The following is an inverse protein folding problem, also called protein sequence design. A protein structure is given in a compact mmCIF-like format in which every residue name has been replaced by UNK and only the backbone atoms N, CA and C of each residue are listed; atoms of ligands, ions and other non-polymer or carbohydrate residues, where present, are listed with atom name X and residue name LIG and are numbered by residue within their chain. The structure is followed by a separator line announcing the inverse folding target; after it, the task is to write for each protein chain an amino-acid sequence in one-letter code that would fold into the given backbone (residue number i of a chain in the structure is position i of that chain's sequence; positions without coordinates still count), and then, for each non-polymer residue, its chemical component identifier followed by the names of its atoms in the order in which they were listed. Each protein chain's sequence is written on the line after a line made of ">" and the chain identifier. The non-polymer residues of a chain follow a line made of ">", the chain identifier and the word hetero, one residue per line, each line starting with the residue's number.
data_IF_832351790934
#
_entry.id   IF_832351790934
#
_cell.length_a   1.000
_cell.length_b   1.000
_cell.length_c   1.000
_cell.angle_alpha   90.00
_cell.angle_beta   90.00
_cell.angle_gamma   90.00
#
_symmetry.space_group_name_H-M   'P 1'
#
loop_
_entity.id
_entity.type
_entity.pdbx_description
1 polymer ?
#
# COMPACT_ATOMS: atom_id res chain seq x y z
N UNK A 1 -19.71 3.71 21.41
CA UNK A 1 -19.77 4.37 20.25
C UNK A 1 -19.87 3.39 19.24
N UNK A 2 -20.86 3.15 18.28
CA UNK A 2 -21.74 2.54 17.54
C UNK A 2 -21.01 2.11 16.57
N UNK A 3 -20.25 1.02 16.08
CA UNK A 3 -19.77 0.23 15.14
C UNK A 3 -20.42 0.56 13.49
N UNK A 4 -19.47 1.18 12.90
CA UNK A 4 -20.17 2.20 11.89
C UNK A 4 -20.22 0.99 10.86
N UNK A 5 -20.71 -0.70 10.29
CA UNK A 5 -20.40 -1.48 9.19
C UNK A 5 -19.26 -1.03 8.64
N UNK A 6 -18.19 -1.32 8.56
CA UNK A 6 -17.20 -1.33 6.52
C UNK A 6 -18.29 -1.83 6.14
N UNK A 7 -18.15 -1.75 4.56
CA UNK A 7 -18.62 -2.45 3.43
C UNK A 7 -17.86 -3.70 3.08
N UNK A 8 -18.58 -4.79 2.91
CA UNK A 8 -18.15 -6.12 2.22
C UNK A 8 -17.48 -5.79 0.79
N UNK A 9 -15.99 -5.83 1.07
CA UNK A 9 -15.31 -5.91 0.25
C UNK A 9 -14.44 -7.32 -0.68
N UNK A 10 -15.18 -8.23 -0.57
CA UNK A 10 -14.68 -10.01 -1.27
C UNK A 10 -14.37 -9.55 -2.17
N UNK A 11 -15.36 -8.66 -3.40
CA UNK A 11 -15.59 -8.59 -5.07
C UNK A 11 -14.41 -7.66 -5.24
N UNK A 12 -13.55 -7.31 -4.36
CA UNK A 12 -12.44 -6.02 -5.09
C UNK A 12 -11.45 -7.08 -5.38
N UNK A 13 -11.17 -8.37 -5.13
CA UNK A 13 -10.09 -9.02 -5.91
C UNK A 13 -10.48 -8.86 -7.63
N UNK A 14 -11.58 -9.05 -7.68
CA UNK A 14 -11.74 -8.76 -9.77
C UNK A 14 -10.90 -7.93 -10.76
N UNK A 15 -10.33 -6.95 -9.53
CA UNK A 15 -9.98 -5.90 -10.58
C UNK A 15 -7.90 -6.51 -10.98
N UNK A 16 -8.00 -7.68 -9.88
CA UNK A 16 -6.63 -8.32 -10.47
C UNK A 16 -6.29 -9.46 -11.25
N UNK A 17 -7.65 -10.14 -11.42
CA UNK A 17 -7.51 -10.84 -12.57
C UNK A 17 -7.28 -12.42 -11.34
N UNK A 18 -8.29 -13.60 -11.79
CA UNK A 18 -8.62 -14.82 -10.79
C UNK A 18 -6.93 -15.44 -11.61
N UNK A 19 -5.88 -15.74 -10.11
CA UNK A 19 -4.38 -16.62 -9.99
C UNK A 19 -5.34 -17.82 -10.49
N UNK A 20 -4.70 -18.37 -11.12
CA UNK A 20 -4.88 -19.97 -11.56
C UNK A 20 -3.19 -20.26 -11.52
N UNK A 21 -2.55 -21.26 -10.27
CA UNK A 21 -1.34 -21.86 -10.56
C UNK A 21 -0.63 -21.95 -12.07
N UNK A 22 0.05 -21.86 -12.65
CA UNK A 22 0.77 -22.59 -13.73
C UNK A 22 1.06 -24.11 -13.28
N UNK A 23 1.00 -24.62 -14.43
CA UNK A 23 0.85 -26.39 -14.33
C UNK A 23 2.38 -26.23 -13.83
N UNK A 24 3.04 -27.20 -13.34
CA UNK A 24 4.76 -27.49 -12.73
C UNK A 24 4.83 -28.33 -13.60
N UNK A 25 5.96 -27.92 -14.59
CA UNK A 25 7.30 -28.04 -15.44
C UNK A 25 7.38 -29.48 -14.93
N UNK A 26 7.21 -30.86 -15.21
CA UNK A 26 8.07 -32.24 -15.35
C UNK A 26 8.91 -31.78 -16.31
N UNK A 27 10.21 -32.28 -16.21
CA UNK A 27 11.25 -31.92 -16.78
C UNK A 27 11.26 -33.83 -17.94
N UNK A 28 11.47 -33.06 -19.34
CA UNK A 28 11.30 -34.05 -20.37
C UNK A 28 12.63 -34.65 -20.32
N UNK A 29 12.89 -36.00 -20.85
CA UNK A 29 14.30 -36.34 -20.76
C UNK A 29 15.13 -35.95 -22.04
N UNK A 30 16.01 -35.83 -21.42
CA UNK A 30 17.44 -35.51 -22.62
C UNK A 30 17.41 -36.03 -23.51
N UNK A 31 17.82 -35.78 -24.85
CA UNK A 31 18.16 -36.86 -26.08
C UNK A 31 19.31 -36.14 -27.05
N UNK A 32 19.98 -37.04 -26.95
CA UNK A 32 21.71 -36.30 -27.55
C UNK A 32 21.54 -36.18 -29.13
N UNK A 33 22.64 -35.96 -29.30
CA UNK A 33 22.43 -35.56 -30.93
C UNK A 33 22.56 -36.68 -32.37
N UNK A 34 22.41 -36.27 -33.33
CA UNK A 34 22.97 -37.05 -35.24
C UNK A 34 23.21 -35.65 -36.02
N UNK A 35 24.27 -36.10 -36.45
CA UNK A 35 24.96 -35.31 -37.49
C UNK A 35 24.85 -35.99 -38.98
N UNK A 36 24.54 -34.65 -39.71
CA UNK A 36 24.77 -34.77 -41.46
C UNK A 36 24.25 -35.13 -42.26
N UNK A 37 23.49 -34.59 -43.27
CA UNK A 37 24.61 -34.84 -44.59
C UNK A 37 24.03 -33.30 -45.44
N UNK A 38 24.94 -33.46 -46.21
CA UNK A 38 24.52 -31.83 -47.66
C UNK A 38 23.44 -32.31 -48.50
N UNK A 39 23.02 -31.01 -49.14
CA UNK A 39 23.05 -30.83 -50.73
C UNK A 39 22.84 -29.51 -50.96
N UNK A 40 23.34 -29.32 -51.96
CA UNK A 40 23.77 -27.62 -52.11
C UNK A 40 22.60 -26.79 -53.04
N UNK A 41 22.53 -25.84 -52.90
CA UNK A 41 22.56 -24.78 -54.20
C UNK A 41 22.05 -23.61 -53.78
N UNK A 42 23.06 -22.59 -54.19
CA UNK A 42 23.23 -20.88 -54.05
C UNK A 42 22.69 -20.22 -55.75
N UNK A 43 23.13 -18.96 -55.83
CA UNK A 43 22.37 -17.92 -54.87
C UNK A 43 21.22 -17.22 -55.90
N UNK A 44 20.57 -16.08 -55.80
CA UNK A 44 20.56 -14.71 -55.84
C UNK A 44 20.71 -13.44 -55.29
N UNK A 45 21.05 -12.64 -55.23
CA UNK A 45 21.85 -11.43 -54.44
C UNK A 45 20.59 -10.10 -54.08
N UNK A 46 21.25 -9.01 -52.87
CA UNK A 46 20.82 -8.06 -53.17
C UNK A 46 20.74 -7.32 -52.09
N UNK A 47 21.92 -6.98 -51.28
CA UNK A 47 22.43 -5.42 -50.26
C UNK A 47 21.41 -4.58 -49.69
N UNK A 48 21.53 -4.52 -48.42
CA UNK A 48 22.46 -3.82 -47.88
C UNK A 48 21.53 -3.37 -46.82
N UNK A 49 21.65 -2.03 -45.52
CA UNK A 49 22.48 -1.65 -45.22
C UNK A 49 22.10 -1.53 -43.52
N UNK A 50 23.05 -1.67 -42.75
CA UNK A 50 23.47 -1.48 -41.41
C UNK A 50 23.98 -0.17 -41.24
N UNK A 51 23.65 0.64 -40.36
CA UNK A 51 24.76 1.55 -39.62
C UNK A 51 25.06 1.57 -38.25
N UNK A 52 26.18 1.13 -37.79
CA UNK A 52 26.50 1.36 -36.35
C UNK A 52 27.73 2.63 -36.78
N UNK A 53 27.62 3.92 -36.17
CA UNK A 53 28.46 4.30 -35.82
C UNK A 53 29.13 5.04 -34.52
N UNK A 54 30.11 5.10 -34.13
CA UNK A 54 30.71 5.63 -33.31
C UNK A 54 32.13 6.58 -33.15
N UNK A 55 32.48 7.59 -31.88
CA UNK A 55 33.30 8.04 -31.79
C UNK A 55 34.11 8.99 -32.44
N UNK A 56 34.77 9.92 -31.63
CA UNK A 56 35.87 10.61 -32.09
C UNK A 56 35.71 12.31 -32.48
N UNK A 57 36.26 13.29 -31.83
CA UNK A 57 36.63 13.54 -30.80
C UNK A 57 36.36 15.24 -30.39
N UNK A 58 37.02 15.73 -29.29
CA UNK A 58 37.40 16.93 -28.33
C UNK A 58 38.83 17.93 -29.30
N UNK A 59 38.98 18.96 -28.95
CA UNK A 59 38.98 19.74 -27.39
C UNK A 59 38.90 21.70 -27.55
N UNK A 60 38.63 21.82 -26.16
CA UNK A 60 39.35 22.92 -26.02
C UNK A 60 38.98 23.34 -24.02
N UNK A 61 39.74 23.30 -23.66
CA UNK A 61 40.02 23.82 -22.41
C UNK A 61 40.20 25.07 -22.00
N UNK A 62 39.70 26.29 -20.52
CA UNK A 62 40.16 26.82 -20.06
C UNK A 62 39.32 27.29 -18.69
N UNK A 63 40.44 27.06 -17.76
CA UNK A 63 40.01 27.05 -16.08
C UNK A 63 40.47 28.75 -15.59
N UNK A 64 39.94 29.09 -14.82
CA UNK A 64 40.74 29.73 -13.82
C UNK A 64 41.05 29.43 -12.66
N UNK A 65 42.09 28.89 -11.40
CA UNK A 65 41.92 29.30 -10.23
C UNK A 65 42.23 30.69 -9.87
N UNK A 66 42.82 30.28 -8.61
CA UNK A 66 42.85 31.78 -7.19
C UNK A 66 42.54 32.46 -6.82
N UNK A 67 42.60 33.06 -6.45
CA UNK A 67 43.13 33.15 -4.25
C UNK A 67 42.43 33.61 -2.88
N UNK A 68 42.56 33.25 -1.76
CA UNK A 68 42.39 33.55 -0.53
C UNK A 68 43.34 35.21 -0.59
N UNK A 69 43.34 35.76 0.50
CA UNK A 69 43.87 35.11 2.16
C UNK A 69 42.67 35.54 3.22
N UNK A 70 43.20 35.26 4.56
CA UNK A 70 42.94 35.51 5.71
C UNK A 70 43.35 36.55 6.08
N UNK A 71 43.44 37.76 7.35
CA UNK A 71 43.99 37.70 8.42
C UNK A 71 43.29 37.45 9.79
N UNK A 72 44.09 36.72 10.64
CA UNK A 72 43.68 36.93 11.83
C UNK A 72 45.26 38.16 13.00
N UNK A 73 45.64 38.24 13.99
CA UNK A 73 44.85 37.22 14.99
C UNK A 73 44.74 38.69 16.65
N UNK A 74 44.63 37.82 17.53
CA UNK A 74 45.18 38.16 19.00
C UNK A 74 44.46 37.88 19.94
N UNK A 75 43.99 37.46 21.07
CA UNK A 75 44.65 36.75 22.36
C UNK A 75 43.92 37.60 22.98
N UNK A 76 43.10 37.19 24.23
CA UNK A 76 43.69 36.71 25.65
C UNK A 76 42.68 35.52 25.92
N UNK A 77 42.23 34.81 26.77
CA UNK A 77 42.78 34.69 28.16
C UNK A 77 42.56 33.21 28.52
N UNK A 78 43.35 33.03 29.82
CA UNK A 78 43.26 31.40 30.15
C UNK A 78 42.77 31.23 31.96
N UNK A 79 41.96 31.02 31.78
CA UNK A 79 41.98 30.24 33.75
C UNK A 79 41.31 29.05 33.73
N UNK A 80 42.56 28.25 34.52
CA UNK A 80 42.40 26.98 34.61
C UNK A 80 41.53 26.06 35.81
N UNK A 81 41.53 24.70 35.40
CA UNK A 81 41.15 23.45 36.13
C UNK A 81 41.06 23.28 38.11
N UNK A 82 40.25 22.98 38.74
CA UNK A 82 40.60 22.85 40.21
C UNK A 82 40.35 21.85 40.32
N UNK A 83 41.54 21.24 40.84
CA UNK A 83 41.72 19.41 41.35
C UNK A 83 41.57 19.87 42.69
N UNK A 84 41.32 18.39 43.36
CA UNK A 84 41.49 17.84 44.71
C UNK A 84 40.89 18.25 45.91
N UNK A 85 40.19 16.97 46.46
CA UNK A 85 40.22 16.78 48.07
C UNK A 85 40.23 14.98 48.02
N UNK A 86 41.11 14.35 48.23
CA UNK A 86 41.45 13.33 48.64
C UNK A 86 41.13 13.29 50.20
N UNK A 87 40.41 11.76 50.68
CA UNK A 87 40.53 11.73 52.04
C UNK A 87 40.24 10.15 52.07
N UNK A 88 41.29 9.12 51.96
CA UNK A 88 41.36 7.95 52.34
C UNK A 88 41.40 8.16 53.74
N UNK A 89 40.35 6.61 53.96
CA UNK A 89 41.24 5.98 55.53
C UNK A 89 39.96 4.50 55.10
N UNK A 90 40.53 3.65 55.07
CA UNK A 90 40.50 2.38 55.59
C UNK A 90 39.21 1.54 56.56
N UNK A 91 38.21 0.89 56.45
CA UNK A 91 38.70 -0.55 56.31
C UNK A 91 37.51 -1.41 56.64
N UNK A 92 37.15 -2.47 55.65
CA UNK A 92 36.72 -4.16 55.94
C UNK A 92 35.25 -4.08 56.67
N UNK A 93 34.44 -4.67 55.92
CA UNK A 93 32.68 -4.65 56.25
C UNK A 93 32.60 -5.81 57.25
N UNK A 94 31.23 -5.35 57.96
CA UNK A 94 30.64 -6.37 58.71
C UNK A 94 29.50 -6.52 57.48
N UNK A 95 29.43 -7.72 57.78
CA UNK A 95 28.78 -8.70 56.53
C UNK A 95 27.49 -8.66 57.93
N UNK A 96 26.17 -8.49 57.05
CA UNK A 96 24.80 -8.80 57.42
C UNK A 96 24.38 -8.68 55.87
N UNK A 97 23.10 -9.79 55.95
CA UNK A 97 22.41 -10.75 55.17
C UNK A 97 21.38 -9.60 54.34
N UNK A 98 21.34 -8.86 53.66
CA UNK A 98 19.99 -8.15 52.71
C UNK A 98 19.37 -9.26 52.76
N UNK A 99 18.37 -9.03 52.76
CA UNK A 99 16.85 -9.55 52.73
C UNK A 99 16.83 -9.64 50.96
N UNK A 100 16.73 -10.32 50.08
CA UNK A 100 16.31 -10.46 49.04
C UNK A 100 14.76 -10.58 49.02
N UNK A 101 14.36 -9.35 48.89
CA UNK A 101 13.27 -8.75 48.81
C UNK A 101 12.72 -9.14 47.44
N UNK A 102 12.48 -10.23 46.53
CA UNK A 102 11.63 -10.19 45.56
C UNK A 102 11.07 -9.60 45.31
N UNK A 103 10.67 -8.50 44.65
CA UNK A 103 9.35 -7.86 44.18
C UNK A 103 9.36 -9.28 43.10
N UNK A 104 8.08 -10.05 43.61
CA UNK A 104 7.56 -10.27 42.93
C UNK A 104 5.93 -9.94 42.69
N UNK A 105 6.21 -8.77 41.92
CA UNK A 105 5.10 -7.99 41.01
C UNK A 105 4.36 -9.33 40.26
N UNK A 106 3.22 -9.48 41.40
CA UNK A 106 2.19 -10.49 40.73
C UNK A 106 1.40 -9.99 39.33
N UNK A 107 2.03 -10.00 38.33
CA UNK A 107 1.23 -9.87 36.83
C UNK A 107 -0.40 -9.87 37.11
N UNK A 108 -0.73 -9.70 37.99
CA UNK A 108 -2.26 -9.32 37.96
C UNK A 108 -2.75 -10.09 36.83
N UNK A 109 -3.16 -11.17 36.21
CA UNK A 109 -3.61 -11.31 35.06
C UNK A 109 -5.08 -11.64 35.74
N UNK A 110 -5.93 -10.04 35.76
CA UNK A 110 -7.17 -9.72 35.85
C UNK A 110 -7.66 -8.71 35.01
N UNK A 111 -7.23 -8.59 33.94
CA UNK A 111 -7.27 -8.03 32.54
C UNK A 111 -8.86 -8.72 32.01
N UNK A 112 -9.97 -8.37 32.81
CA UNK A 112 -11.38 -8.73 32.42
C UNK A 112 -11.58 -8.02 31.24
N UNK A 113 -10.84 -7.43 30.87
CA UNK A 113 -11.11 -6.48 29.50
C UNK A 113 -11.68 -7.31 28.06
N UNK A 114 -13.06 -7.53 28.21
CA UNK A 114 -13.44 -8.58 26.81
C UNK A 114 -12.48 -8.41 25.99
N UNK A 115 -11.65 -9.40 25.11
CA UNK A 115 -11.01 -9.71 24.14
C UNK A 115 -11.52 -9.34 22.91
N UNK A 116 -12.00 -8.42 22.21
CA UNK A 116 -12.24 -8.25 20.79
C UNK A 116 -11.55 -9.31 19.76
N UNK A 117 -12.76 -10.11 19.27
CA UNK A 117 -13.10 -11.23 18.60
C UNK A 117 -12.02 -10.82 17.09
N UNK A 118 -11.31 -9.71 16.74
CA UNK A 118 -10.80 -9.39 15.61
C UNK A 118 -10.03 -7.91 15.53
N UNK A 119 -9.43 -7.95 16.45
CA UNK A 119 -8.50 -6.79 16.41
C UNK A 119 -7.57 -6.89 17.86
N UNK A 120 -6.31 -6.00 18.53
CA UNK A 120 -6.03 -6.46 19.42
C UNK A 120 -6.64 -5.64 21.15
N UNK A 121 -6.50 -6.03 21.72
CA UNK A 121 -7.33 -5.52 23.04
C UNK A 121 -6.42 -4.82 23.66
N UNK A 122 -6.25 -3.54 24.18
CA UNK A 122 -5.95 -2.34 24.93
C UNK A 122 -4.44 -2.71 25.14
N UNK A 123 -4.44 -3.38 26.08
CA UNK A 123 -2.77 -3.72 26.75
C UNK A 123 -2.87 -5.37 26.08
N UNK A 124 -2.77 -5.86 25.01
CA UNK A 124 -2.45 -7.04 23.91
C UNK A 124 -1.31 -6.91 23.48
N UNK A 125 -0.01 -7.57 24.06
CA UNK A 125 1.13 -7.23 22.82
C UNK A 125 0.88 -8.04 21.88
N UNK A 126 1.53 -6.90 20.49
CA UNK A 126 1.29 -7.71 19.43
C UNK A 126 1.54 -8.93 19.09
N UNK A 127 2.33 -9.26 19.58
CA UNK A 127 2.26 -10.77 19.46
C UNK A 127 1.62 -12.08 19.46
N UNK A 128 1.32 -11.62 20.94
CA UNK A 128 -0.23 -12.02 21.16
C UNK A 128 -1.22 -12.42 20.24
N UNK A 129 -1.94 -11.40 20.26
CA UNK A 129 -2.56 -11.05 18.94
C UNK A 129 -2.37 -11.72 17.89
N UNK A 130 -0.92 -11.56 17.08
CA UNK A 130 -0.52 -12.41 16.04
C UNK A 130 -0.77 -13.53 16.32
N UNK A 131 -0.54 -14.22 17.16
CA UNK A 131 -0.54 -15.53 17.29
C UNK A 131 -1.96 -16.28 17.24
N UNK A 132 -2.89 -15.13 18.33
CA UNK A 132 -4.35 -15.57 18.09
C UNK A 132 -5.01 -15.61 17.03
N UNK A 133 -4.44 -14.80 16.17
CA UNK A 133 -5.49 -14.54 14.72
C UNK A 133 -4.29 -14.21 14.38
N UNK A 134 -4.28 -15.46 13.13
CA UNK A 134 -3.69 -16.02 12.04
C UNK A 134 -4.69 -15.77 10.80
N UNK A 135 -4.65 -15.01 9.85
CA UNK A 135 -5.23 -14.89 8.46
C UNK A 135 -5.38 -15.96 7.91
N UNK A 136 -4.46 -17.09 7.92
CA UNK A 136 -4.56 -18.46 7.36
C UNK A 136 -5.69 -18.93 7.65
N UNK A 137 -5.67 -19.08 9.34
CA UNK A 137 -6.39 -20.27 9.46
C UNK A 137 -7.82 -19.60 10.15
N UNK A 138 -7.69 -18.05 10.69
CA UNK A 138 -9.47 -17.40 10.52
C UNK A 138 -10.24 -17.93 9.81
N UNK A 139 -11.64 -18.52 10.07
CA UNK A 139 -12.18 -18.68 8.86
C UNK A 139 -13.09 -17.11 8.88
N UNK A 140 -13.74 -16.84 7.93
CA UNK A 140 -14.65 -15.87 7.64
C UNK A 140 -16.01 -16.23 7.84
N UNK A 141 -16.46 -17.24 8.56
CA UNK A 141 -17.80 -17.64 9.36
C UNK A 141 -17.22 -17.29 10.71
N UNK A 142 -16.18 -17.35 11.24
CA UNK A 142 -16.15 -17.23 12.53
C UNK A 142 -16.72 -15.73 13.49
N UNK A 143 -16.80 -15.78 14.91
CA UNK A 143 -16.97 -14.60 15.31
C UNK A 143 -16.26 -13.91 14.75
N UNK A 144 -14.83 -14.01 14.40
CA UNK A 144 -13.91 -13.10 14.16
C UNK A 144 -14.16 -11.66 12.54
N UNK A 145 -15.58 -12.65 11.92
CA UNK A 145 -16.25 -12.50 10.72
C UNK A 145 -14.73 -12.30 9.35
N UNK A 146 -14.93 -11.42 8.32
CA UNK A 146 -14.29 -11.42 7.31
C UNK A 146 -12.70 -10.87 7.36
N UNK A 147 -12.39 -9.85 8.19
CA UNK A 147 -11.54 -8.86 8.35
C UNK A 147 -11.03 -9.32 9.86
N UNK A 148 -9.30 -8.98 9.66
CA UNK A 148 -8.58 -8.89 11.07
C UNK A 148 -7.98 -7.18 10.70
N UNK A 149 -8.18 -6.62 12.08
CA UNK A 149 -7.90 -5.27 12.01
C UNK A 149 -6.42 -5.04 13.09
N UNK A 150 -5.93 -3.51 13.16
CA UNK A 150 -4.38 -3.13 13.36
C UNK A 150 -4.89 -2.01 13.52
N UNK A 151 -4.79 -0.96 14.59
CA UNK A 151 -4.49 0.58 14.49
C UNK A 151 -3.48 1.13 15.12
N UNK A 152 -2.72 1.98 14.68
CA UNK A 152 -1.25 2.88 15.37
C UNK A 152 -2.01 3.56 16.82
N UNK A 153 -2.23 2.77 17.73
CA UNK A 153 -1.93 3.40 19.31
C UNK A 153 -2.35 4.72 19.70
N UNK A 154 -1.78 5.62 18.54
CA UNK A 154 -2.08 7.20 18.29
C UNK A 154 -3.11 7.73 17.42
N UNK A 155 -3.39 7.13 16.59
CA UNK A 155 -4.99 7.64 15.74
C UNK A 155 -6.57 7.40 16.23
N UNK A 156 -6.89 8.60 16.69
CA UNK A 156 -7.98 9.09 16.60
C UNK A 156 -8.82 9.69 15.20
N UNK A 157 -9.97 8.04 15.12
CA UNK A 157 -10.81 8.83 13.50
C UNK A 157 -11.50 9.65 13.69
N UNK A 158 -11.29 10.43 12.90
CA UNK A 158 -12.28 12.06 13.00
C UNK A 158 -13.78 11.35 12.66
N UNK A 159 -14.67 12.09 13.05
CA UNK A 159 -16.44 12.11 12.98
C UNK A 159 -16.64 12.52 11.18
N UNK A 160 -16.62 11.37 10.74
CA UNK A 160 -17.23 11.48 9.31
C UNK A 160 -18.83 11.63 8.98
N UNK A 161 -19.42 11.91 8.31
CA UNK A 161 -20.95 12.38 7.71
C UNK A 161 -20.77 11.05 6.68
N UNK A 162 -20.83 9.52 6.56
CA UNK A 162 -20.52 8.70 5.44
C UNK A 162 -22.31 8.56 5.14
N UNK A 163 -23.51 8.63 5.90
CA UNK A 163 -24.47 8.45 5.10
C UNK A 163 -24.58 9.81 4.29
N UNK A 164 -24.40 11.26 4.58
CA UNK A 164 -24.52 12.33 3.63
C UNK A 164 -23.69 11.71 2.33
N UNK A 165 -22.73 11.41 2.41
CA UNK A 165 -21.61 11.07 1.50
C UNK A 165 -22.38 9.86 0.43
N UNK A 166 -22.97 8.72 1.46
CA UNK A 166 -23.50 7.72 0.14
C UNK A 166 -24.77 8.26 -0.28
N UNK A 167 -25.45 9.11 0.56
CA UNK A 167 -26.52 9.66 -0.21
C UNK A 167 -26.49 10.77 -1.18
N UNK A 168 -25.53 11.77 -1.03
CA UNK A 168 -25.51 12.73 -1.98
C UNK A 168 -24.66 12.19 -2.87
N UNK A 169 -23.41 11.09 -2.96
CA UNK A 169 -22.95 10.42 -3.86
C UNK A 169 -23.47 9.92 -4.77
N UNK A 170 -24.82 8.65 -4.12
CA UNK A 170 -25.59 8.32 -4.81
C UNK A 170 -26.41 8.67 -5.85
N UNK A 171 -27.00 9.96 -5.64
CA UNK A 171 -27.64 10.97 -6.47
C UNK A 171 -26.75 11.73 -7.99
N UNK A 172 -25.35 12.00 -7.33
CA UNK A 172 -24.42 12.67 -8.39
C UNK A 172 -23.81 11.55 -9.54
N UNK A 173 -24.09 10.11 -9.06
CA UNK A 173 -24.02 8.53 -10.04
C UNK A 173 -24.90 8.92 -10.80
N UNK A 174 -26.60 8.97 -10.31
CA UNK A 174 -27.34 8.59 -11.03
C UNK A 174 -27.39 10.05 -12.02
N UNK A 175 -27.68 11.33 -11.57
CA UNK A 175 -27.40 12.33 -12.36
C UNK A 175 -26.59 12.62 -13.78
N UNK A 176 -25.24 12.03 -13.26
CA UNK A 176 -24.19 11.41 -14.14
C UNK A 176 -24.64 10.74 -15.20
N UNK A 177 -25.06 9.40 -14.92
CA UNK A 177 -25.71 8.11 -16.14
C UNK A 177 -26.75 8.89 -16.60
N UNK A 178 -27.48 10.00 -15.81
CA UNK A 178 -28.70 10.12 -16.95
C UNK A 178 -28.24 11.41 -17.99
N UNK A 179 -26.99 11.84 -17.50
CA UNK A 179 -26.38 13.17 -18.49
C UNK A 179 -25.24 12.43 -19.51
N UNK A 180 -24.60 11.34 -19.16
CA UNK A 180 -24.48 10.46 -20.34
C UNK A 180 -25.57 10.23 -21.23
N UNK A 181 -26.51 9.41 -20.69
CA UNK A 181 -27.37 9.13 -21.61
C UNK A 181 -27.81 10.05 -22.97
N UNK A 182 -28.35 11.24 -22.30
CA UNK A 182 -28.44 12.56 -22.98
C UNK A 182 -27.75 12.64 -23.80
N UNK A 183 -25.74 13.03 -23.49
CA UNK A 183 -25.09 13.01 -24.40
C UNK A 183 -24.86 12.95 -25.95
N UNK A 184 -24.97 10.72 -25.76
CA UNK A 184 -25.28 9.59 -26.50
C UNK A 184 -26.52 9.90 -27.49
N UNK A 185 -27.96 10.50 -26.57
CA UNK A 185 -28.64 10.81 -27.73
C UNK A 185 -28.45 11.81 -28.11
N UNK A 186 -28.15 13.24 -28.16
CA UNK A 186 -27.76 14.42 -28.83
C UNK A 186 -26.86 14.41 -30.13
N UNK A 187 -25.77 13.69 -29.76
CA UNK A 187 -24.85 13.25 -30.35
C UNK A 187 -25.54 12.11 -31.54
N UNK A 188 -26.51 11.21 -31.27
CA UNK A 188 -26.70 10.50 -32.40
C UNK A 188 -27.88 10.83 -33.28
N UNK A 189 -28.26 12.17 -32.91
CA UNK A 189 -29.23 13.14 -33.97
C UNK A 189 -28.40 13.99 -34.27
N UNK A 190 -26.90 14.28 -34.53
CA UNK A 190 -26.61 15.47 -35.19
C UNK A 190 -26.57 14.75 -36.19
N UNK A 191 -25.91 15.70 -37.71
CA UNK A 191 -25.81 15.05 -38.89
C UNK A 191 -24.83 14.40 -38.89
N UNK A 192 -24.40 13.52 -39.53
CA UNK A 192 -23.43 12.55 -39.95
C UNK A 192 -21.97 13.16 -40.43
N UNK A 193 -22.07 14.81 -41.04
CA UNK A 193 -20.66 15.27 -40.99
C UNK A 193 -20.25 16.20 -39.69
N UNK A 194 -21.17 16.22 -38.52
CA UNK A 194 -20.86 16.71 -37.00
C UNK A 194 -20.66 15.64 -36.42
N UNK A 195 -20.91 14.41 -36.54
CA UNK A 195 -21.15 13.37 -35.58
C UNK A 195 -19.95 12.59 -36.00
N UNK A 196 -18.73 13.47 -35.02
CA UNK A 196 -17.48 13.04 -35.07
C UNK A 196 -17.48 11.79 -33.27
N UNK A 197 -16.37 11.11 -34.14
CA UNK A 197 -16.43 10.03 -32.27
C UNK A 197 -15.61 10.82 -31.55
N UNK A 198 -14.29 11.57 -32.13
CA UNK A 198 -13.76 12.26 -30.82
C UNK A 198 -14.44 13.64 -30.28
N UNK A 199 -15.44 14.09 -30.88
CA UNK A 199 -16.03 15.34 -30.10
C UNK A 199 -17.35 14.58 -28.97
N UNK A 200 -17.34 13.54 -29.42
CA UNK A 200 -18.29 12.57 -28.03
C UNK A 200 -17.18 12.35 -26.88
N UNK A 201 -16.16 11.40 -27.20
CA UNK A 201 -15.19 11.35 -26.35
C UNK A 201 -15.12 11.96 -25.73
N UNK A 202 -14.61 13.67 -25.85
CA UNK A 202 -14.24 14.80 -25.20
C UNK A 202 -15.01 15.38 -24.20
N UNK A 203 -16.84 15.20 -25.35
CA UNK A 203 -17.77 15.64 -23.77
C UNK A 203 -17.85 14.66 -22.86
N UNK A 204 -17.93 13.45 -23.12
CA UNK A 204 -18.16 11.74 -22.37
C UNK A 204 -16.73 12.00 -20.91
N UNK A 205 -15.41 12.53 -21.57
CA UNK A 205 -14.46 12.41 -20.84
C UNK A 205 -14.63 13.88 -19.62
N UNK A 206 -15.28 15.07 -20.40
CA UNK A 206 -15.35 16.44 -19.51
C UNK A 206 -16.29 15.30 -18.27
N UNK A 207 -17.80 14.90 -18.68
CA UNK A 207 -18.49 14.52 -17.61
C UNK A 207 -17.86 13.99 -16.70
N UNK A 208 -17.04 12.89 -17.13
CA UNK A 208 -16.33 12.18 -16.08
C UNK A 208 -15.73 13.08 -15.19
N UNK A 209 -14.84 13.46 -15.71
CA UNK A 209 -13.98 14.69 -14.74
C UNK A 209 -14.65 15.19 -14.11
N UNK A 210 -16.25 16.02 -14.42
CA UNK A 210 -16.55 16.61 -13.33
C UNK A 210 -17.39 15.79 -12.63
N UNK A 211 -17.66 14.84 -12.52
CA UNK A 211 -18.14 13.70 -11.55
C UNK A 211 -17.34 13.29 -10.33
N UNK A 212 -15.77 12.99 -10.88
CA UNK A 212 -14.99 12.96 -10.03
C UNK A 212 -14.62 13.96 -9.13
N UNK A 213 -14.54 15.35 -9.69
CA UNK A 213 -14.63 16.53 -8.64
C UNK A 213 -15.72 16.68 -7.67
N UNK A 214 -16.91 16.48 -8.22
CA UNK A 214 -18.12 16.49 -7.61
C UNK A 214 -17.59 15.21 -6.25
N UNK A 215 -17.85 13.78 -6.47
CA UNK A 215 -16.97 13.46 -5.25
C UNK A 215 -16.54 13.47 -4.45
N UNK A 216 -15.01 14.06 -4.96
CA UNK A 216 -13.92 14.56 -4.25
C UNK A 216 -14.60 15.61 -3.19
N UNK A 217 -15.01 16.29 -3.97
CA UNK A 217 -15.84 17.98 -3.14
C UNK A 217 -16.45 17.34 -1.90
N UNK A 218 -17.34 16.36 -2.52
CA UNK A 218 -18.70 16.08 -1.66
C UNK A 218 -17.25 14.71 -0.07
N UNK A 219 -16.58 13.79 -0.52
CA UNK A 219 -15.17 13.23 0.22
C UNK A 219 -15.43 14.40 1.26
N UNK A 220 -14.32 15.39 0.85
CA UNK A 220 -14.31 16.36 1.70
C UNK A 220 -15.13 17.53 2.68
N UNK A 221 -15.91 17.50 2.21
CA UNK A 221 -17.41 18.25 2.94
C UNK A 221 -17.57 17.07 4.42
N UNK A 222 -17.98 16.04 3.68
CA UNK A 222 -18.16 14.71 4.60
C UNK A 222 -17.20 13.96 5.52
N UNK A 223 -16.16 14.91 5.65
CA UNK A 223 -14.86 14.38 6.03
C UNK A 223 -14.21 12.72 5.92
N UNK A 224 -14.90 11.95 5.06
CA UNK A 224 -14.44 10.76 4.21
C UNK A 224 -12.85 11.20 3.59
N UNK A 225 -12.04 11.38 3.70
CA UNK A 225 -10.91 11.77 3.12
C UNK A 225 -10.10 10.49 3.55
N UNK A 226 -9.91 9.53 3.33
CA UNK A 226 -8.69 8.76 4.05
C UNK A 226 -8.63 8.12 2.77
N UNK A 227 -7.53 7.17 2.73
CA UNK A 227 -7.58 5.98 1.12
C UNK A 227 -6.72 5.31 2.07
N UNK A 228 -6.36 3.83 0.81
CA UNK A 228 -5.62 2.70 1.16
C UNK A 228 -4.72 2.13 0.09
N UNK A 229 -3.70 1.43 0.55
CA UNK A 229 -2.84 0.64 -0.40
C UNK A 229 -3.81 -0.38 -0.41
N UNK A 230 -3.52 -1.24 -1.39
CA UNK A 230 -4.19 -2.71 -1.49
C UNK A 230 -3.01 -3.57 -2.00
N UNK A 231 -2.55 -4.28 -1.23
CA UNK A 231 -1.90 -5.55 -1.10
C UNK A 231 -2.81 -7.12 -1.63
N UNK A 232 -2.27 -7.61 -2.25
CA UNK A 232 -2.83 -8.84 -2.77
C UNK A 232 -1.66 -9.86 -2.45
N UNK A 233 -1.51 -10.89 -1.13
CA UNK A 233 -0.52 -11.67 -0.60
C UNK A 233 -1.13 -13.22 -0.94
N UNK A 234 -0.48 -13.89 -1.14
CA UNK A 234 -0.50 -15.26 -1.63
C UNK A 234 -1.19 -15.98 0.05
N UNK A 235 -1.55 -16.92 0.25
CA UNK A 235 -2.53 -17.97 1.13
C UNK A 235 -1.14 -17.88 2.64
N UNK A 236 -0.21 -18.52 1.29
CA UNK A 236 1.29 -19.26 2.04
C UNK A 236 2.01 -18.57 2.65
N UNK A 237 1.88 -16.95 2.42
CA UNK A 237 2.73 -15.81 3.02
C UNK A 237 1.70 -15.09 3.78
N UNK A 238 0.78 -15.25 3.68
CA UNK A 238 -0.69 -14.10 4.35
C UNK A 238 -0.18 -13.86 5.83
N UNK A 239 0.42 -14.57 7.06
CA UNK A 239 0.17 -14.71 7.80
C UNK A 239 1.62 -14.13 8.13
N UNK A 240 3.00 -13.99 7.33
CA UNK A 240 4.10 -13.69 7.50
C UNK A 240 4.36 -12.25 7.14
N UNK A 241 3.40 -12.07 5.94
CA UNK A 241 3.22 -10.48 5.34
C UNK A 241 2.52 -9.64 6.70
N UNK A 242 1.49 -10.37 7.24
CA UNK A 242 0.67 -9.40 7.91
C UNK A 242 1.32 -9.59 9.20
N UNK A 243 1.83 -10.38 9.78
CA UNK A 243 2.87 -9.92 10.94
C UNK A 243 4.11 -8.92 10.84
N UNK A 244 4.49 -8.25 9.38
CA UNK A 244 5.28 -7.51 9.02
C UNK A 244 4.12 -6.15 8.97
N UNK A 245 3.10 -5.82 8.31
CA UNK A 245 2.40 -4.91 8.48
C UNK A 245 2.06 -4.60 9.74
N UNK A 246 1.32 -5.53 10.76
CA UNK A 246 0.68 -5.00 11.91
C UNK A 246 1.55 -4.30 13.24
N UNK A 247 3.12 -5.30 13.01
CA UNK A 247 3.90 -4.38 13.65
C UNK A 247 4.18 -3.27 13.08
N UNK A 248 4.45 -3.24 11.85
CA UNK A 248 4.81 -1.99 11.60
C UNK A 248 3.81 -0.46 11.84
N UNK A 249 2.36 -1.01 11.54
CA UNK A 249 1.71 -0.39 11.95
C UNK A 249 1.21 0.37 13.33
N UNK A 250 1.34 -0.77 14.18
CA UNK A 250 1.12 -0.58 15.64
C UNK A 250 2.21 0.23 16.24
N UNK A 251 3.42 0.47 15.42
CA UNK A 251 4.55 1.49 15.82
C UNK A 251 4.23 2.83 14.95
N UNK A 252 3.18 3.24 14.28
CA UNK A 252 2.88 4.43 13.43
C UNK A 252 3.76 4.58 12.54
N UNK A 253 4.76 3.39 12.03
CA UNK A 253 5.70 3.07 10.79
C UNK A 253 4.88 3.15 9.93
N UNK A 254 3.78 2.45 9.14
CA UNK A 254 3.07 2.51 8.36
C UNK A 254 1.83 3.75 8.20
N UNK A 255 0.81 3.75 8.00
CA UNK A 255 -0.51 4.36 7.92
C UNK A 255 -0.91 4.08 8.95
N UNK A 256 -2.19 4.70 9.54
CA UNK A 256 -3.03 4.93 10.60
C UNK A 256 -3.81 3.55 11.27
N UNK A 257 -3.80 2.59 9.91
CA UNK A 257 -4.48 1.04 10.41
C UNK A 257 -4.41 0.18 9.54
N UNK A 258 -4.70 -0.95 9.61
CA UNK A 258 -4.65 -2.11 8.50
C UNK A 258 -5.67 -3.24 8.51
N UNK A 259 -6.04 -3.39 7.67
CA UNK A 259 -7.05 -4.95 7.42
C UNK A 259 -6.20 -6.04 6.72
N UNK A 260 -6.44 -7.03 7.12
CA UNK A 260 -6.57 -8.49 6.09
C UNK A 260 -7.81 -9.06 6.50
N UNK A 261 -7.69 -9.63 5.17
CA UNK A 261 -9.11 -10.58 4.62
C UNK A 261 -8.45 -11.71 5.34
N UNK A 262 -9.65 -12.78 5.95
CA UNK A 262 -9.66 -13.73 6.73
C UNK A 262 -9.93 -14.35 5.71
N UNK A 263 -9.58 -16.21 6.17
CA UNK A 263 -9.37 -16.94 5.46
C UNK A 263 -10.97 -17.69 4.66
N UNK A 264 -11.06 -17.33 3.41
CA UNK A 264 -12.79 -18.05 3.04
C UNK A 264 -13.12 -19.31 3.15
N UNK A 265 -13.83 -19.88 3.20
CA UNK A 265 -14.91 -21.54 3.54
C UNK A 265 -14.83 -21.75 2.20
N UNK A 266 -13.87 -22.96 1.76
CA UNK A 266 -13.81 -23.42 0.29
C UNK A 266 -15.10 -23.60 0.17
N UNK A 267 -16.13 -23.46 -0.30
CA UNK A 267 -17.19 -23.84 -1.24
C UNK A 267 -17.26 -25.04 -2.14
N UNK A 268 -17.69 -26.60 -2.25
CA UNK A 268 -17.62 -27.32 -3.01
C UNK A 268 -17.60 -26.98 -4.39
N UNK A 269 -16.27 -26.98 -4.58
CA UNK A 269 -15.91 -26.52 -6.02
C UNK A 269 -15.45 -25.07 -6.74
N UNK A 270 -15.20 -24.25 -5.63
CA UNK A 270 -14.44 -22.65 -5.28
C UNK A 270 -12.64 -22.98 -5.38
N UNK A 271 -11.69 -22.52 -6.11
CA UNK A 271 -10.83 -22.30 -5.67
C UNK A 271 -10.32 -21.07 -4.52
N UNK A 272 -11.42 -20.79 -4.39
CA UNK A 272 -11.26 -19.51 -3.01
C UNK A 272 -10.31 -19.55 -1.90
N UNK A 273 -10.02 -20.75 -1.79
CA UNK A 273 -8.85 -21.12 -0.39
C UNK A 273 -7.55 -20.74 -0.91
N UNK A 274 -7.61 -20.65 -2.58
CA UNK A 274 -6.70 -20.28 -3.45
C UNK A 274 -6.15 -18.57 -3.78
N UNK A 275 -7.05 -18.50 -3.46
CA UNK A 275 -7.57 -16.40 -4.12
C UNK A 275 -6.71 -15.65 -2.88
N UNK A 276 -5.47 -14.78 -3.52
CA UNK A 276 -4.41 -14.42 -2.56
C UNK A 276 -5.44 -13.27 -2.01
N UNK A 277 -5.24 -12.91 -0.53
CA UNK A 277 -5.52 -12.20 0.79
C UNK A 277 -4.99 -10.54 0.63
N UNK A 278 -6.17 -9.79 0.56
CA UNK A 278 -6.34 -8.38 0.58
C UNK A 278 -5.72 -7.87 1.98
N UNK A 279 -4.46 -7.34 1.80
CA UNK A 279 -4.16 -6.59 3.06
C UNK A 279 -3.48 -5.23 2.71
N UNK A 280 -4.98 -4.12 3.64
CA UNK A 280 -5.18 -2.66 3.44
C UNK A 280 -4.47 -1.91 4.01
N UNK A 281 -3.55 -1.11 4.04
CA UNK A 281 -2.89 -0.27 4.51
C UNK A 281 -3.83 1.20 4.68
N UNK A 282 -3.74 1.97 5.45
CA UNK A 282 -5.02 2.66 5.34
C UNK A 282 -3.77 4.38 6.16
N UNK A 283 -4.12 5.53 4.97
CA UNK A 283 -3.65 6.89 5.41
C UNK A 283 -4.56 7.64 5.58
N UNK A 284 -3.95 9.00 6.25
CA UNK A 284 -5.07 9.70 6.99
C UNK A 284 -6.42 10.46 6.03
N UNK A 285 -5.14 11.03 4.65
CA UNK A 285 -5.61 12.12 3.75
C UNK A 285 -5.14 11.13 2.29
N UNK A 286 -6.28 11.04 1.65
CA UNK A 286 -5.71 10.78 0.04
C UNK A 286 -5.36 11.76 -0.90
N UNK A 287 -5.51 13.18 -0.59
CA UNK A 287 -4.88 14.36 -1.30
C UNK A 287 -3.74 14.63 -0.15
N UNK A 288 -3.27 13.81 0.26
CA UNK A 288 -1.80 13.87 1.21
C UNK A 288 -0.89 13.46 0.52
N UNK A 289 -0.41 13.52 -0.62
CA UNK A 289 0.61 12.80 -1.76
C UNK A 289 1.81 12.73 -1.14
N UNK A 290 2.63 13.11 0.09
CA UNK A 290 3.64 13.26 0.72
C UNK A 290 3.66 11.99 2.23
N UNK A 291 1.90 12.14 2.62
CA UNK A 291 1.72 10.87 3.69
C UNK A 291 1.82 9.34 2.48
N UNK A 292 1.07 9.66 1.74
CA UNK A 292 0.56 8.33 1.24
C UNK A 292 1.82 8.02 0.47
N UNK A 293 2.82 8.95 0.03
CA UNK A 293 4.20 8.04 -0.64
C UNK A 293 5.04 7.87 0.49
N UNK A 294 5.00 8.31 2.01
CA UNK A 294 5.54 8.28 2.95
C UNK A 294 5.62 6.76 3.19
N UNK A 295 4.03 6.04 3.33
CA UNK A 295 3.43 4.85 3.93
C UNK A 295 4.29 4.01 2.40
N UNK A 296 3.98 3.99 1.17
CA UNK A 296 4.57 3.68 0.29
C UNK A 296 6.14 2.98 0.28
N UNK A 297 6.93 4.51 0.62
CA UNK A 297 8.21 4.08 0.97
C UNK A 297 8.45 2.76 1.80
N UNK A 298 7.99 2.97 3.00
CA UNK A 298 8.15 2.43 4.45
C UNK A 298 7.70 0.98 3.52
N UNK A 299 6.51 0.69 3.07
CA UNK A 299 6.02 -0.74 2.68
C UNK A 299 7.41 -1.43 1.74
N UNK A 300 7.97 -0.21 0.69
CA UNK A 300 9.12 -1.16 0.01
C UNK A 300 10.24 -1.22 0.54
N UNK A 301 10.56 -0.82 1.80
CA UNK A 301 12.11 -0.90 2.52
C UNK A 301 11.37 -2.14 3.50
N UNK A 302 10.40 -2.51 3.69
CA UNK A 302 9.84 -3.71 4.36
C UNK A 302 9.31 -4.86 3.56
N UNK A 303 9.78 -4.69 2.08
CA UNK A 303 9.44 -5.72 0.85
C UNK A 303 8.30 -5.67 0.73
N UNK A 304 7.58 -5.42 0.62
CA UNK A 304 6.03 -5.46 0.75
C UNK A 304 5.52 -5.22 -0.95
N UNK A 305 6.31 -4.39 -1.54
CA UNK A 305 6.07 -4.61 -2.98
C UNK A 305 6.64 -4.48 -3.78
N UNK A 306 6.53 -4.75 -5.08
CA UNK A 306 6.85 -5.93 -5.70
C UNK A 306 7.15 -7.37 -5.96
N UNK A 307 6.30 -7.85 -4.58
CA UNK A 307 6.26 -8.87 -4.54
C UNK A 307 5.88 -10.25 -5.86
N UNK A 308 5.66 -9.53 -6.79
CA UNK A 308 5.57 -10.48 -8.03
C UNK A 308 5.65 -9.82 -9.22
N UNK A 309 6.62 -8.72 -9.32
CA UNK A 309 6.53 -7.95 -10.38
C UNK A 309 5.40 -7.30 -10.62
N UNK A 310 4.35 -7.10 -9.79
CA UNK A 310 2.77 -6.37 -10.07
C UNK A 310 2.89 -4.76 -8.90
N UNK A 311 2.18 -3.54 -9.93
CA UNK A 311 2.30 -2.78 -8.67
C UNK A 311 1.36 -2.80 -8.12
N UNK A 312 1.35 -2.35 -7.03
CA UNK A 312 0.44 -1.94 -5.95
C UNK A 312 -0.63 -0.78 -6.07
N UNK A 313 -1.82 -0.84 -5.96
CA UNK A 313 -2.54 0.49 -5.67
C UNK A 313 -3.18 1.32 -4.87
N UNK A 314 -3.22 2.42 -5.27
CA UNK A 314 -3.92 3.22 -3.63
C UNK A 314 -5.62 3.58 -4.47
N UNK A 315 -6.83 3.33 -3.07
CA UNK A 315 -7.75 3.67 -3.33
C UNK A 315 -8.16 4.72 -2.49
N UNK A 316 -9.22 5.64 -2.27
CA UNK A 316 -9.81 6.24 -1.45
C UNK A 316 -11.02 5.82 -1.05
N UNK A 317 -11.08 5.77 0.06
CA UNK A 317 -12.31 5.16 1.10
C UNK A 317 -13.79 5.58 0.48
N UNK A 318 -13.69 7.37 0.43
CA UNK A 318 -15.14 7.51 -0.88
C UNK A 318 -15.37 6.80 -1.61
N UNK A 319 -14.81 6.21 -2.62
CA UNK A 319 -14.93 5.57 -3.72
C UNK A 319 -15.27 4.17 -3.07
N UNK A 320 -14.95 3.51 -2.46
CA UNK A 320 -15.10 2.21 -1.84
C UNK A 320 -16.73 2.15 -0.48
N UNK A 321 -16.59 3.64 -0.52
CA UNK A 321 -18.53 3.24 -0.12
C UNK A 321 -19.63 3.88 -1.04
N UNK A 322 -19.25 4.57 -1.83
CA UNK A 322 -19.95 4.54 -3.54
C UNK A 322 -20.20 3.54 -3.95
N UNK A 323 -19.27 2.19 -3.74
CA UNK A 323 -19.51 1.08 -4.73
C UNK A 323 -18.72 1.05 -6.23
N UNK A 324 -18.13 2.12 -6.05
CA UNK A 324 -16.52 2.47 -7.62
C UNK A 324 -15.75 1.32 -7.46
N UNK A 325 -15.96 0.60 -8.18
CA UNK A 325 -14.91 -0.63 -8.40
C UNK A 325 -14.49 -0.35 -9.90
N UNK A 326 -13.56 -1.23 -10.11
CA UNK A 326 -12.83 -1.92 -11.84
C UNK A 326 -14.22 -1.83 -12.76
N UNK A 327 -13.57 -0.92 -13.31
CA UNK A 327 -14.77 -1.70 -14.57
C UNK A 327 -16.10 -1.22 -14.34
N UNK A 328 -16.42 -0.02 -13.20
CA UNK A 328 -17.95 0.61 -13.10
C UNK A 328 -18.19 1.30 -14.69
N UNK A 329 -19.86 1.74 -14.19
CA UNK A 329 -20.71 2.15 -15.29
C UNK A 329 -20.53 3.20 -15.42
N UNK A 330 -19.60 4.27 -14.79
CA UNK A 330 -19.45 5.78 -15.04
C UNK A 330 -18.33 5.80 -15.71
N UNK A 331 -17.41 5.21 -16.08
CA UNK A 331 -15.77 5.00 -16.60
C UNK A 331 -15.21 6.18 -15.50
N UNK A 332 -15.11 5.93 -14.05
CA UNK A 332 -14.02 6.75 -13.21
C UNK A 332 -12.98 5.43 -12.77
N UNK A 333 -11.97 6.08 -12.82
CA UNK A 333 -10.34 4.94 -12.33
C UNK A 333 -10.93 4.67 -11.09
N UNK A 334 -10.77 3.70 -10.66
CA UNK A 334 -11.47 3.13 -9.35
C UNK A 334 -9.95 3.39 -8.06
N UNK A 335 -8.31 3.16 -9.07
CA UNK A 335 -7.40 3.92 -8.07
C UNK A 335 -7.14 5.08 -8.39
N UNK A 336 -6.41 5.69 -7.08
CA UNK A 336 -6.08 6.91 -7.42
C UNK A 336 -4.57 7.21 -8.10
N UNK A 337 -3.65 6.59 -7.20
CA UNK A 337 -2.41 6.21 -7.14
C UNK A 337 -2.53 4.90 -7.12
N UNK A 338 -0.91 4.72 -8.05
CA UNK A 338 -0.09 3.59 -8.27
C UNK A 338 1.32 2.99 -7.71
N UNK A 339 2.19 2.34 -6.99
CA UNK A 339 3.45 2.64 -6.62
C UNK A 339 4.30 3.16 -7.82
N UNK A 340 4.12 2.84 -9.46
CA UNK A 340 4.49 3.51 -9.94
C UNK A 340 4.20 4.78 -10.47
N UNK A 341 3.41 5.69 -10.07
CA UNK A 341 3.64 7.00 -9.97
C UNK A 341 4.37 7.36 -9.04
N UNK A 342 5.16 6.63 -7.93
CA UNK A 342 6.21 7.19 -7.03
C UNK A 342 7.63 6.94 -7.65
N UNK A 343 7.77 6.07 -8.69
CA UNK A 343 8.90 5.57 -8.99
C UNK A 343 9.43 3.51 -8.12
N UNK A 344 8.45 3.55 -7.75
CA UNK A 344 8.30 2.30 -6.69
C UNK A 344 7.73 1.17 -8.23
N UNK A 345 8.27 -0.30 -8.50
CA UNK A 345 8.01 -1.21 -9.76
C UNK A 345 6.91 -1.72 -9.38
#
# INVERSE_FOLDING_TARGET
>A
MPEVPMPDLSDESSFYGLYSPPPKRTPAPANKPHRFRRGDCTPRGGSGQLRHRALLEHPRETVPSASSPAPEPEASDAVQPMDVSTSEISSVPPSTPIPTHDFDVPISSTDTTPVRPNRPSPNEPISSFLARLRPSSTLSTSPTGSWIYTTSYSYEQPQADLKKLVADGTKALKAHKEAIAQVRAEHAKKPKKKQTPAALTRELTQHRKDLENTLFSLARQTNVVSGKWLLFVLPEKVDEVWGIVAEATAKGELGFGVKVATAAVAADGDDDAKKARLIAIYTKDYEDRADVERVLRKMAALKLVDLDGRPVYYKCDAYTHLDIRGGNEWGLRASMYSSRDFGKK
#
